data_IF_567073498659
#
_entry.id   IF_567073498659
#
_cell.length_a   1.000
_cell.length_b   1.000
_cell.length_c   1.000
_cell.angle_alpha   90.00
_cell.angle_beta   90.00
_cell.angle_gamma   90.00
#
_symmetry.space_group_name_H-M   'P 1'
#
loop_
_entity.id
_entity.type
_entity.pdbx_description
1 polymer ?
#
# COMPACT_ATOMS: atom_id res chain seq x y z
N UNK A 1 -8.96 -3.37 16.28
CA UNK A 1 -9.04 -2.78 14.98
C UNK A 1 -8.69 -4.02 13.47
N UNK A 2 -9.18 -3.50 12.64
CA UNK A 2 -8.71 -4.43 11.46
C UNK A 2 -8.12 -3.35 10.58
N UNK A 3 -6.88 -4.27 9.85
CA UNK A 3 -5.59 -3.33 8.90
C UNK A 3 -5.90 -4.12 7.50
N UNK A 4 -6.53 -3.32 6.84
CA UNK A 4 -6.53 -4.08 5.71
C UNK A 4 -5.72 -3.38 4.71
N UNK A 5 -4.57 -4.57 3.64
CA UNK A 5 -3.64 -3.77 3.22
C UNK A 5 -4.08 -3.62 1.45
N UNK A 6 -3.85 -2.41 1.34
CA UNK A 6 -4.49 -2.31 -0.25
C UNK A 6 -3.02 -2.90 -1.71
N UNK A 7 -2.95 -3.61 -1.22
CA UNK A 7 -2.05 -4.56 -2.00
C UNK A 7 -1.52 -4.33 -3.24
N UNK A 8 -0.49 -4.18 -3.97
CA UNK A 8 -0.19 -3.23 -5.01
C UNK A 8 -0.87 -2.15 -5.76
N UNK A 9 -1.54 -1.69 -4.89
CA UNK A 9 -2.79 -0.31 -5.03
C UNK A 9 -4.13 -0.78 -5.51
N UNK A 10 -3.97 -2.17 -5.26
CA UNK A 10 -5.63 -2.96 -5.14
C UNK A 10 -6.55 -2.21 -4.26
N UNK A 11 -7.36 -1.72 -4.40
CA UNK A 11 -8.20 -1.70 -2.78
C UNK A 11 -8.47 -3.02 -2.38
N UNK A 12 -9.20 -3.32 -0.85
CA UNK A 12 -10.01 -4.03 -0.38
C UNK A 12 -11.41 -4.58 -0.76
N UNK A 13 -11.92 -5.38 -0.44
CA UNK A 13 -13.26 -5.79 -0.25
C UNK A 13 -14.05 -4.56 0.36
N UNK A 14 -13.94 -3.31 0.67
CA UNK A 14 -14.58 -2.69 1.99
C UNK A 14 -15.82 -2.68 2.07
N UNK A 15 -16.38 -3.15 1.55
CA UNK A 15 -17.66 -3.59 1.79
C UNK A 15 -18.08 -4.50 2.57
N UNK A 16 -17.56 -5.55 2.06
CA UNK A 16 -17.45 -7.22 2.53
C UNK A 16 -16.76 -6.73 4.26
N UNK A 17 -15.65 -5.97 4.63
CA UNK A 17 -15.01 -5.75 5.53
C UNK A 17 -16.12 -5.22 6.22
N UNK A 18 -16.63 -3.92 5.94
CA UNK A 18 -17.43 -3.37 6.54
C UNK A 18 -18.75 -3.97 7.34
N UNK A 19 -19.21 -4.82 6.17
CA UNK A 19 -20.37 -5.77 6.58
C UNK A 19 -20.70 -6.56 7.91
N UNK A 20 -18.93 -6.92 7.67
CA UNK A 20 -18.19 -7.99 8.57
C UNK A 20 -18.22 -7.26 10.22
N UNK A 21 -17.83 -6.33 10.24
CA UNK A 21 -17.52 -5.06 11.78
C UNK A 21 -18.56 -4.73 12.27
N UNK A 22 -19.70 -4.62 11.42
CA UNK A 22 -21.18 -4.30 11.70
C UNK A 22 -21.88 -5.56 12.09
N UNK A 23 -22.13 -6.54 11.61
CA UNK A 23 -22.49 -7.61 11.95
C UNK A 23 -21.84 -8.32 13.07
N UNK A 24 -20.48 -7.85 13.62
CA UNK A 24 -19.79 -8.14 14.77
C UNK A 24 -19.99 -7.30 16.23
N UNK A 25 -20.40 -6.07 15.74
CA UNK A 25 -20.39 -4.77 16.70
C UNK A 25 -20.35 -5.28 18.15
N UNK A 26 -21.90 -5.79 18.29
CA UNK A 26 -22.47 -6.49 19.55
C UNK A 26 -21.20 -6.87 20.22
N UNK A 27 -20.07 -7.65 20.09
CA UNK A 27 -19.29 -8.05 20.48
C UNK A 27 -17.89 -7.03 21.21
N UNK A 28 -18.16 -5.84 20.64
CA UNK A 28 -16.91 -4.58 20.48
C UNK A 28 -17.47 -3.87 21.95
N UNK A 29 -15.80 -3.88 22.63
CA UNK A 29 -16.00 -3.43 23.65
C UNK A 29 -14.71 -1.99 23.64
N UNK A 30 -15.07 -0.83 23.71
CA UNK A 30 -14.69 0.33 23.28
C UNK A 30 -13.95 0.61 24.43
N UNK A 31 -12.68 1.17 24.70
CA UNK A 31 -11.55 1.44 25.81
C UNK A 31 -11.06 3.26 25.95
N UNK A 32 -11.74 3.75 24.74
CA UNK A 32 -11.50 4.99 24.70
C UNK A 32 -13.01 6.10 23.22
N UNK A 33 -12.70 7.25 23.72
CA UNK A 33 -13.82 7.75 23.21
C UNK A 33 -14.26 8.06 21.71
N UNK A 34 -12.47 7.51 20.89
CA UNK A 34 -12.73 7.50 19.60
C UNK A 34 -13.53 6.00 19.06
N UNK A 35 -13.06 5.45 19.77
CA UNK A 35 -14.01 3.83 19.75
C UNK A 35 -15.28 3.38 20.22
N UNK A 36 -15.42 4.57 21.23
CA UNK A 36 -16.86 4.32 21.80
C UNK A 36 -17.99 4.77 20.40
N UNK A 37 -17.50 6.86 20.24
CA UNK A 37 -18.44 6.88 18.84
C UNK A 37 -18.35 6.45 17.71
N UNK A 38 -17.71 5.83 17.23
CA UNK A 38 -17.14 4.46 16.26
C UNK A 38 -17.73 3.72 16.36
N UNK A 39 -18.49 2.81 17.57
CA UNK A 39 -19.26 1.59 18.33
C UNK A 39 -19.14 0.46 17.51
N UNK A 40 -18.13 0.38 17.09
CA UNK A 40 -17.17 -1.15 16.19
C UNK A 40 -16.40 -0.96 15.94
N UNK A 41 -15.45 -2.22 15.68
CA UNK A 41 -13.91 -2.35 15.86
C UNK A 41 -13.76 -1.46 14.34
N UNK A 42 -12.62 -0.41 14.34
CA UNK A 42 -12.29 0.13 13.53
C UNK A 42 -11.61 -0.13 12.99
N UNK A 43 -11.66 0.25 11.22
CA UNK A 43 -11.22 -0.26 9.91
C UNK A 43 -9.90 0.77 9.57
N UNK A 44 -8.83 0.69 9.57
CA UNK A 44 -7.81 1.45 8.81
C UNK A 44 -7.12 0.69 8.08
N UNK A 45 -7.37 1.19 6.88
CA UNK A 45 -6.60 1.44 5.44
C UNK A 45 -5.04 1.86 5.32
N UNK A 46 -4.07 0.12 5.69
CA UNK A 46 -2.93 0.64 5.38
C UNK A 46 -2.88 0.77 3.79
N UNK A 47 -3.30 1.77 2.94
CA UNK A 47 -2.72 2.45 1.79
C UNK A 47 -1.68 3.43 1.13
N UNK A 48 -1.22 2.19 1.68
CA UNK A 48 0.66 3.01 1.71
C UNK A 48 1.19 2.93 -0.14
N UNK A 49 0.20 1.66 -0.68
CA UNK A 49 0.58 1.58 -2.04
C UNK A 49 -0.63 2.19 -2.98
N UNK A 50 -1.69 2.45 -2.13
CA UNK A 50 -3.18 3.05 -2.93
C UNK A 50 -3.38 4.85 -3.17
N UNK A 51 -2.27 5.62 -2.91
CA UNK A 51 -2.72 6.51 -3.29
C UNK A 51 -3.23 6.60 -4.63
N UNK A 52 -4.13 7.56 -4.88
CA UNK A 52 -4.79 7.97 -6.27
C UNK A 52 -5.98 6.67 -6.47
N UNK A 53 -6.02 5.14 -6.06
CA UNK A 53 -6.96 4.32 -6.58
C UNK A 53 -8.20 4.59 -5.61
N UNK A 54 -8.98 4.08 -6.19
CA UNK A 54 -10.51 4.39 -5.85
C UNK A 54 -11.68 3.16 -5.49
N UNK A 55 -12.57 3.00 -5.08
CA UNK A 55 -13.51 1.77 -4.61
C UNK A 55 -14.63 2.45 -4.92
N UNK A 56 -15.69 1.94 -5.97
CA UNK A 56 -16.72 2.29 -6.03
C UNK A 56 -16.91 4.05 -6.40
N UNK A 57 -15.79 4.66 -7.14
CA UNK A 57 -15.86 6.20 -7.44
C UNK A 57 -15.17 6.68 -6.40
N UNK A 58 -15.05 6.15 -5.02
CA UNK A 58 -14.49 6.73 -3.99
C UNK A 58 -13.06 6.60 -3.85
N UNK A 59 -12.38 7.92 -3.70
CA UNK A 59 -10.70 7.40 -3.54
C UNK A 59 -10.98 7.04 -1.98
N UNK A 60 -9.74 5.72 -2.11
CA UNK A 60 -9.38 4.78 -0.88
C UNK A 60 -9.24 5.77 0.58
N UNK A 61 -8.38 6.86 0.17
CA UNK A 61 -8.65 8.26 1.66
C UNK A 61 -10.13 8.35 2.07
N UNK A 62 -10.91 7.79 1.76
CA UNK A 62 -12.52 8.41 1.68
C UNK A 62 -13.61 7.34 2.13
N UNK A 63 -12.90 5.90 2.45
CA UNK A 63 -13.42 5.11 2.55
C UNK A 63 -13.24 3.96 3.81
N UNK A 64 -12.25 3.70 4.32
CA UNK A 64 -12.11 3.23 5.84
C UNK A 64 -12.08 4.66 7.16
N UNK A 65 -12.08 4.14 7.78
CA UNK A 65 -12.87 5.20 9.09
C UNK A 65 -11.48 6.19 9.36
N UNK A 66 -9.89 5.48 8.87
CA UNK A 66 -8.86 5.76 8.60
C UNK A 66 -7.84 5.16 7.87
N UNK A 67 -7.06 6.12 6.94
CA UNK A 67 -6.43 5.73 5.81
C UNK A 67 -5.10 6.38 5.94
N UNK A 68 -3.95 5.60 5.59
CA UNK A 68 -3.04 5.65 5.65
C UNK A 68 -1.63 5.67 4.31
N UNK A 69 -0.91 6.82 3.88
CA UNK A 69 -0.70 6.93 2.69
C UNK A 69 1.01 6.69 3.06
N UNK A 70 1.75 6.46 2.23
CA UNK A 70 3.28 6.71 2.24
C UNK A 70 3.59 7.11 1.21
N UNK A 71 4.62 7.95 1.45
CA UNK A 71 5.13 8.91 -0.18
C UNK A 71 6.30 8.78 0.31
N UNK A 72 7.03 7.47 0.97
CA UNK A 72 8.84 7.07 0.44
C UNK A 72 8.69 6.82 -0.78
N UNK A 73 10.39 6.82 -1.47
CA UNK A 73 10.95 7.20 -2.47
C UNK A 73 10.40 6.39 -3.91
N UNK A 74 9.93 5.20 -2.77
CA UNK A 74 9.53 3.92 -4.08
C UNK A 74 8.35 3.89 -4.18
N UNK A 75 7.40 4.55 -3.75
CA UNK A 75 5.92 4.62 -3.77
C UNK A 75 5.07 5.55 -5.26
N UNK A 76 4.68 5.50 -5.84
CA UNK A 76 3.73 6.09 -6.96
C UNK A 76 4.08 7.59 -6.88
N UNK A 77 3.60 8.38 -5.68
CA UNK A 77 3.89 9.29 -5.41
C UNK A 77 4.44 9.54 -4.13
N UNK A 78 5.43 10.47 -4.54
CA UNK A 78 6.83 10.48 -3.11
C UNK A 78 7.31 11.60 -3.03
N UNK A 79 7.86 11.90 -1.92
CA UNK A 79 7.93 13.19 -1.41
C UNK A 79 9.79 12.92 -0.56
N UNK A 80 10.40 11.68 -1.50
CA UNK A 80 11.38 10.80 -0.60
C UNK A 80 11.33 10.24 0.10
N UNK A 81 10.85 11.01 1.98
CA UNK A 81 10.32 10.84 2.47
C UNK A 81 8.87 11.45 3.35
N UNK A 82 8.10 10.73 3.75
CA UNK A 82 6.68 11.13 4.08
C UNK A 82 5.80 10.67 3.64
N UNK A 83 4.00 10.75 4.21
CA UNK A 83 3.22 10.32 4.26
C UNK A 83 2.23 11.43 4.89
N UNK A 84 0.89 10.47 4.86
CA UNK A 84 -0.85 11.12 5.07
C UNK A 84 -1.24 10.27 6.05
N UNK A 85 -2.18 10.58 6.58
CA UNK A 85 -3.72 10.09 7.04
C UNK A 85 -4.71 11.13 6.78
N UNK A 86 -5.62 10.02 6.50
CA UNK A 86 -6.71 10.98 6.31
C UNK A 86 -8.15 10.02 7.06
N UNK A 87 -9.23 10.75 7.60
CA UNK A 87 -10.07 10.21 8.17
C UNK A 87 -11.38 10.35 8.00
N UNK A 88 -12.51 10.07 8.02
CA UNK A 88 -13.95 10.54 8.28
C UNK A 88 -14.57 11.10 9.42
N UNK A 89 -14.76 12.23 9.36
CA UNK A 89 -15.78 13.15 10.48
C UNK A 89 -16.19 11.93 11.41
N UNK A 90 -16.38 12.03 12.44
CA UNK A 90 -16.77 11.05 13.41
C UNK A 90 -17.56 11.71 14.62
N UNK A 91 -18.78 11.06 14.68
CA UNK A 91 -19.61 11.79 15.55
C UNK A 91 -19.25 12.04 17.04
N UNK A 92 -19.18 12.95 17.77
CA UNK A 92 -19.09 13.59 18.80
C UNK A 92 -17.46 13.75 19.06
N UNK A 93 -16.63 13.61 17.55
CA UNK A 93 -15.63 14.06 18.20
C UNK A 93 -14.60 14.89 17.16
N UNK A 94 -14.09 16.19 17.67
CA UNK A 94 -13.81 17.36 17.14
C UNK A 94 -12.21 17.12 16.24
N UNK A 95 -12.60 17.30 14.67
CA UNK A 95 -11.64 16.90 13.89
C UNK A 95 -10.51 18.34 14.19
N UNK A 96 -10.92 19.15 14.29
CA UNK A 96 -9.36 19.91 14.98
C UNK A 96 -8.84 19.58 16.58
N UNK A 97 -9.13 18.95 17.16
CA UNK A 97 -8.77 17.87 18.43
C UNK A 97 -7.81 17.00 18.30
N UNK A 98 -8.83 16.17 16.91
CA UNK A 98 -7.89 15.34 16.41
C UNK A 98 -6.69 15.41 15.44
N UNK A 99 -7.04 16.43 14.62
CA UNK A 99 -5.45 16.92 13.57
C UNK A 99 -4.89 17.66 14.80
N UNK A 100 -4.93 18.18 15.63
CA UNK A 100 -3.93 18.89 16.94
C UNK A 100 -3.13 17.66 17.12
N UNK A 101 -3.90 16.22 17.84
CA UNK A 101 -3.13 14.72 18.30
C UNK A 101 -2.72 14.25 17.53
N UNK A 102 -2.34 14.41 16.16
CA UNK A 102 -1.34 14.06 15.02
C UNK A 102 -0.12 15.32 14.97
N UNK A 103 -0.46 16.33 14.92
CA UNK A 103 0.56 17.42 15.03
C UNK A 103 1.25 16.87 16.39
N UNK A 104 0.52 16.61 17.39
CA UNK A 104 1.81 16.43 18.39
C UNK A 104 2.36 15.21 18.66
N UNK A 105 1.57 14.04 18.54
CA UNK A 105 2.62 13.00 17.69
C UNK A 105 3.55 12.88 16.84
N UNK A 106 3.59 13.73 16.00
CA UNK A 106 4.35 13.96 14.77
C UNK A 106 5.45 15.27 15.10
N UNK A 107 5.60 15.71 15.99
CA UNK A 107 6.59 16.58 16.28
C UNK A 107 6.75 16.86 18.01
N UNK A 108 6.61 15.25 17.74
CA UNK A 108 7.42 14.72 19.83
C UNK A 108 6.83 15.70 20.27
N UNK A 109 5.43 15.73 20.65
CA UNK A 109 4.61 16.18 21.79
C UNK A 109 4.99 17.56 21.82
N UNK A 110 5.34 18.70 21.04
CA UNK A 110 5.46 19.72 21.05
C UNK A 110 4.19 20.89 21.08
N UNK A 111 3.85 21.41 21.66
CA UNK A 111 2.31 22.32 22.45
C UNK A 111 2.39 23.42 21.35
N UNK A 112 3.39 24.14 20.65
CA UNK A 112 3.50 24.88 19.65
C UNK A 112 4.07 25.01 18.40
N UNK A 113 3.56 24.66 17.42
CA UNK A 113 4.39 24.53 16.04
C UNK A 113 5.09 25.88 15.75
N UNK A 114 5.76 26.19 14.71
CA UNK A 114 6.99 27.21 14.18
C UNK A 114 5.61 28.51 13.98
N UNK A 115 4.61 27.90 13.03
CA UNK A 115 4.03 29.31 12.96
C UNK A 115 3.45 30.11 14.33
N UNK A 116 2.87 29.13 15.26
CA UNK A 116 2.40 30.08 16.57
C UNK A 116 3.60 30.47 17.72
N UNK A 117 5.03 30.27 16.73
CA UNK A 117 5.75 30.78 17.54
C UNK A 117 6.16 32.11 16.98
N UNK A 118 5.57 32.53 15.78
CA UNK A 118 6.30 33.80 15.44
C UNK A 118 5.45 34.58 16.05
N UNK A 119 4.23 34.47 17.02
CA UNK A 119 3.88 35.69 17.85
C UNK A 119 4.69 36.65 18.64
N UNK A 120 4.43 37.82 18.97
CA UNK A 120 4.83 38.71 19.82
C UNK A 120 5.29 38.20 21.42
N UNK A 121 5.86 37.41 21.98
CA UNK A 121 6.23 36.96 23.15
C UNK A 121 6.12 35.40 23.83
N UNK A 122 5.55 34.70 21.80
CA UNK A 122 5.17 33.06 21.99
C UNK A 122 6.48 32.15 22.03
N UNK A 123 7.77 32.58 22.75
CA UNK A 123 8.71 32.39 22.45
C UNK A 123 8.75 31.02 23.57
N UNK A 124 7.51 30.72 24.83
CA UNK A 124 8.19 29.44 25.22
C UNK A 124 6.67 28.42 24.73
N UNK A 125 7.12 27.04 25.07
CA UNK A 125 6.21 26.29 24.86
C UNK A 125 6.62 25.04 25.35
N UNK A 126 5.44 23.88 25.49
CA UNK A 126 5.81 22.38 26.33
C UNK A 126 6.11 21.35 25.49
N UNK A 127 6.42 20.71 26.20
CA UNK A 127 6.29 19.08 25.12
C UNK A 127 4.97 18.30 26.15
N UNK A 128 4.35 17.73 25.65
CA UNK A 128 3.53 17.39 26.63
C UNK A 128 3.36 15.57 26.22
N UNK A 129 4.11 15.49 25.58
CA UNK A 129 4.57 14.38 25.62
C UNK A 129 5.55 13.42 24.91
N UNK A 130 6.61 12.51 25.01
CA UNK A 130 7.76 12.00 24.54
C UNK A 130 7.32 11.16 22.99
N UNK A 131 7.21 11.79 22.16
CA UNK A 131 6.31 11.41 20.84
C UNK A 131 7.31 11.35 20.22
N UNK A 132 7.10 11.13 18.67
CA UNK A 132 7.90 11.30 17.56
C UNK A 132 8.49 12.23 16.83
N UNK A 133 9.13 12.45 16.17
CA UNK A 133 9.92 13.46 15.03
C UNK A 133 9.56 13.21 14.19
N UNK A 134 8.56 13.36 13.48
CA UNK A 134 7.98 12.70 11.40
C UNK A 134 7.40 13.67 11.27
N UNK A 135 7.13 14.88 11.49
CA UNK A 135 6.59 16.10 10.68
C UNK A 135 6.92 16.39 9.33
N UNK A 136 6.27 16.40 8.56
CA UNK A 136 6.62 16.73 7.12
C UNK A 136 7.60 17.92 7.03
N UNK A 137 8.28 18.49 6.23
CA UNK A 137 8.79 19.65 6.12
C UNK A 137 8.38 20.34 4.85
N UNK A 138 8.54 21.65 4.97
CA UNK A 138 7.85 22.14 3.71
C UNK A 138 9.08 22.08 2.48
N UNK A 139 9.99 21.66 2.61
CA UNK A 139 10.39 20.89 1.44
C UNK A 139 10.39 19.59 0.56
N UNK A 140 9.94 18.77 1.22
CA UNK A 140 9.62 17.99 0.71
C UNK A 140 8.47 18.21 1.00
N UNK A 141 7.13 18.37 1.19
CA UNK A 141 5.59 19.15 0.93
C UNK A 141 5.50 19.65 -0.33
N UNK A 142 7.00 20.63 -0.82
CA UNK A 142 7.35 21.52 -2.00
C UNK A 142 7.28 19.96 -3.18
N UNK A 143 7.96 19.04 -3.06
CA UNK A 143 8.24 18.34 -4.14
C UNK A 143 6.88 17.45 -4.32
N UNK A 144 6.18 16.84 -3.33
CA UNK A 144 4.73 16.40 -3.40
C UNK A 144 3.80 17.09 -3.94
N UNK A 145 3.71 18.78 -4.06
CA UNK A 145 2.92 19.77 -4.49
C UNK A 145 3.27 19.64 -6.50
N UNK A 146 4.83 19.49 -6.59
CA UNK A 146 5.26 19.51 -7.88
C UNK A 146 4.74 18.48 -8.44
N UNK A 147 4.18 17.16 -7.95
CA UNK A 147 3.95 15.55 -8.61
C UNK A 147 2.81 15.88 -8.62
N UNK A 148 1.77 16.22 -7.71
CA UNK A 148 0.51 16.08 -7.69
C UNK A 148 -0.13 16.77 -9.13
N UNK A 149 0.62 17.70 -9.85
CA UNK A 149 0.20 18.42 -10.90
C UNK A 149 0.17 17.62 -12.39
N UNK A 150 1.06 16.32 -12.03
CA UNK A 150 0.73 15.54 -13.03
C UNK A 150 1.11 13.54 -12.88
N UNK A 151 0.06 14.06 -11.55
CA UNK A 151 0.23 12.69 -11.29
C UNK A 151 -1.00 11.68 -11.68
N UNK A 152 -1.95 12.37 -12.07
CA UNK A 152 -2.86 11.36 -13.13
C UNK A 152 -2.42 11.44 -14.56
N UNK A 153 -1.56 11.99 -14.96
CA UNK A 153 -0.83 10.91 -15.95
C UNK A 153 -0.02 9.95 -15.71
N UNK A 154 0.61 9.67 -14.65
CA UNK A 154 1.81 9.02 -14.12
C UNK A 154 0.72 7.76 -13.76
N UNK A 155 -0.36 7.75 -13.50
CA UNK A 155 -1.38 6.56 -13.16
C UNK A 155 -1.99 5.77 -14.46
N UNK A 156 -2.66 6.91 -15.66
CA UNK A 156 -2.94 6.69 -16.42
C UNK A 156 -1.57 5.67 -17.15
N UNK A 157 -0.10 5.86 -17.33
CA UNK A 157 0.90 5.31 -17.95
C UNK A 157 0.83 3.90 -17.48
N UNK A 158 0.67 3.90 -16.01
CA UNK A 158 0.71 2.84 -14.84
C UNK A 158 -0.28 1.77 -15.87
N UNK A 159 -1.48 2.55 -15.86
CA UNK A 159 -2.80 1.39 -16.09
C UNK A 159 -2.41 0.80 -17.66
N UNK A 160 -1.90 1.60 -18.44
CA UNK A 160 -1.50 1.03 -19.85
C UNK A 160 -0.64 0.01 -20.14
N UNK A 161 0.38 0.28 -18.82
CA UNK A 161 1.81 -1.28 -19.08
C UNK A 161 0.55 -2.15 -18.20
N UNK A 162 -0.03 -2.14 -16.93
CA UNK A 162 -0.77 -3.42 -16.70
C UNK A 162 -1.89 -3.85 -17.74
N UNK A 163 -2.61 -3.19 -18.10
CA UNK A 163 -3.31 -3.38 -19.29
C UNK A 163 -2.67 -4.74 -20.34
N UNK A 164 -1.49 -4.14 -20.80
CA UNK A 164 -0.25 -4.96 -21.87
C UNK A 164 -0.22 -6.01 -21.31
N UNK A 165 0.47 -5.47 -20.21
CA UNK A 165 1.00 -7.44 -19.25
C UNK A 165 0.00 -7.91 -18.90
N UNK A 166 -1.58 -7.87 -18.38
CA UNK A 166 -3.09 -8.56 -18.47
C UNK A 166 -3.08 -9.72 -19.83
N UNK A 167 -2.85 -8.47 -21.18
CA UNK A 167 -2.96 -9.23 -22.19
C UNK A 167 -2.31 -10.14 -22.67
N UNK A 168 -0.77 -10.21 -22.45
CA UNK A 168 -0.01 -11.16 -22.66
C UNK A 168 -0.05 -12.05 -21.16
N UNK A 169 -0.23 -12.39 -20.30
CA UNK A 169 0.07 -13.20 -19.42
C UNK A 169 -1.33 -14.19 -18.84
N UNK A 170 -2.18 -13.52 -18.80
CA UNK A 170 -3.46 -14.01 -18.43
C UNK A 170 -3.80 -15.45 -19.18
N UNK A 171 -3.87 -15.07 -20.73
CA UNK A 171 -3.81 -16.11 -21.74
C UNK A 171 -2.32 -17.45 -21.27
N UNK A 172 -1.35 -17.30 -20.41
CA UNK A 172 -0.43 -18.32 -20.23
C UNK A 172 -1.49 -18.93 -18.79
N UNK A 173 -2.47 -18.40 -18.12
CA UNK A 173 -2.67 -18.71 -16.72
C UNK A 173 -2.02 -18.61 -15.22
N UNK A 174 -1.14 -17.69 -15.92
CA UNK A 174 -0.29 -16.49 -14.85
C UNK A 174 -1.64 -15.74 -13.98
N UNK A 175 -1.73 -16.24 -12.57
CA UNK A 175 -2.67 -15.29 -11.99
C UNK A 175 -2.15 -13.80 -11.56
N UNK A 176 -2.67 -12.79 -11.55
CA UNK A 176 -2.62 -11.08 -11.27
C UNK A 176 -3.51 -10.65 -10.83
N UNK A 177 -3.17 -9.97 -10.17
CA UNK A 177 -3.79 -8.86 -9.02
C UNK A 177 -4.90 -8.34 -10.16
N UNK A 178 -6.78 -8.13 -9.84
CA UNK A 178 -7.29 -7.41 -10.25
C UNK A 178 -7.40 -5.86 -10.59
N UNK A 179 -6.04 -5.32 -11.11
CA UNK A 179 -6.24 -4.04 -10.57
C UNK A 179 -7.13 -3.09 -11.27
N UNK A 180 -7.90 -2.97 -12.18
CA UNK A 180 -8.76 -2.75 -12.86
C UNK A 180 -10.56 -3.02 -12.80
N UNK A 181 -12.04 -3.08 -11.94
CA UNK A 181 -12.84 -3.72 -12.30
C UNK A 181 -14.20 -2.96 -12.62
N UNK A 182 -14.90 -3.17 -12.70
CA UNK A 182 -16.00 -2.10 -12.58
C UNK A 182 -16.59 -1.28 -11.18
N UNK A 183 -15.78 -1.91 -9.86
CA UNK A 183 -15.92 -1.32 -8.94
C UNK A 183 -14.80 -0.84 -8.10
N UNK A 184 -13.55 -1.49 -9.01
CA UNK A 184 -12.71 -0.30 -8.37
C UNK A 184 -11.04 -0.43 -9.37
N UNK A 185 -10.73 0.60 -9.31
CA UNK A 185 -9.19 1.25 -9.54
C UNK A 185 -8.28 1.51 -9.03
N UNK A 186 -7.34 0.37 -9.45
CA UNK A 186 -6.08 0.53 -8.18
C UNK A 186 -5.07 1.74 -9.02
N UNK A 187 -4.04 2.25 -7.68
CA UNK A 187 -2.93 2.86 -8.20
C UNK A 187 -1.73 2.48 -9.07
N UNK A 188 -1.89 1.18 -9.48
CA UNK A 188 -0.88 0.25 -10.33
C UNK A 188 0.39 0.41 -9.71
N UNK A 189 0.71 0.01 -8.13
CA UNK A 189 2.18 0.15 -7.20
C UNK A 189 2.67 -1.20 -7.74
N UNK A 190 2.71 -2.29 -7.83
CA UNK A 190 3.06 -3.24 -7.92
C UNK A 190 2.19 -4.14 -9.21
N UNK A 191 3.23 -4.76 -9.91
CA UNK A 191 2.64 -5.57 -11.06
C UNK A 191 3.21 -7.36 -10.36
N UNK A 192 2.37 -7.76 -9.55
CA UNK A 192 2.56 -9.15 -9.38
C UNK A 192 2.44 -10.42 -9.97
N UNK A 193 3.14 -11.22 -10.45
CA UNK A 193 2.25 -12.26 -10.84
C UNK A 193 2.82 -13.69 -9.88
N UNK A 194 1.49 -15.02 -10.31
CA UNK A 194 1.83 -15.57 -9.82
C UNK A 194 1.35 -16.89 -10.99
N UNK A 195 3.55 -18.04 -10.84
CA UNK A 195 2.81 -18.76 -11.99
C UNK A 195 2.36 -20.25 -11.63
N UNK A 196 1.00 -20.45 -11.47
CA UNK A 196 0.50 -21.76 -10.73
C UNK A 196 1.06 -22.78 -11.24
N UNK A 197 1.67 -23.75 -10.08
CA UNK A 197 1.99 -25.23 -10.34
C UNK A 197 3.92 -25.29 -10.17
N UNK A 198 4.27 -24.21 -9.93
CA UNK A 198 5.52 -24.33 -9.40
C UNK A 198 6.29 -24.10 -8.21
N UNK A 199 7.42 -24.30 -7.86
CA UNK A 199 7.92 -24.41 -6.91
C UNK A 199 8.70 -23.12 -6.38
N UNK A 200 9.18 -22.93 -4.88
CA UNK A 200 9.85 -22.16 -4.41
C UNK A 200 11.69 -21.99 -5.78
N UNK A 201 11.73 -22.92 -5.73
CA UNK A 201 13.32 -23.10 -6.66
C UNK A 201 13.28 -22.90 -8.30
N UNK A 202 12.25 -23.04 -8.45
CA UNK A 202 11.86 -23.11 -10.68
C UNK A 202 11.51 -21.63 -10.33
N UNK A 203 11.21 -20.94 -9.03
CA UNK A 203 10.43 -19.66 -9.28
C UNK A 203 12.08 -18.57 -8.89
N UNK A 204 13.01 -19.23 -8.00
CA UNK A 204 14.00 -18.33 -7.96
C UNK A 204 14.97 -18.55 -9.58
N UNK A 205 14.73 -19.74 -9.89
CA UNK A 205 15.47 -19.87 -11.48
C UNK A 205 14.41 -18.85 -12.39
N UNK A 206 13.42 -18.72 -12.30
CA UNK A 206 12.71 -18.08 -13.34
C UNK A 206 13.62 -16.48 -13.17
N UNK A 207 13.36 -15.94 -11.57
CA UNK A 207 14.22 -14.66 -11.55
C UNK A 207 15.64 -14.46 -11.92
N UNK A 208 16.58 -15.50 -11.87
CA UNK A 208 17.70 -15.80 -12.78
C UNK A 208 17.74 -15.49 -13.87
N UNK A 209 16.91 -16.26 -14.75
CA UNK A 209 17.16 -15.88 -16.33
C UNK A 209 16.49 -14.78 -16.38
N UNK A 210 15.72 -14.20 -16.06
CA UNK A 210 15.29 -13.00 -15.90
C UNK A 210 16.40 -11.79 -15.89
N UNK A 211 16.68 -11.70 -15.21
CA UNK A 211 18.15 -10.91 -14.78
C UNK A 211 19.45 -11.50 -15.61
N UNK A 212 19.68 -12.62 -16.02
CA UNK A 212 20.42 -13.16 -17.15
C UNK A 212 19.74 -11.91 -18.36
N UNK A 213 18.60 -11.77 -18.39
CA UNK A 213 17.84 -11.28 -19.80
C UNK A 213 18.24 -9.71 -19.51
N UNK A 214 18.85 -9.22 -18.56
CA UNK A 214 18.38 -7.68 -17.98
C UNK A 214 16.88 -7.17 -17.62
N UNK A 215 16.53 -8.07 -17.01
CA UNK A 215 15.14 -7.81 -16.33
C UNK A 215 15.28 -7.88 -14.72
N UNK A 216 15.42 -6.95 -14.44
CA UNK A 216 15.29 -6.85 -12.80
C UNK A 216 13.76 -7.22 -12.36
N UNK A 217 13.03 -8.58 -11.31
CA UNK A 217 12.11 -9.19 -10.89
C UNK A 217 12.36 -9.19 -9.00
N UNK A 218 11.25 -9.48 -8.62
CA UNK A 218 11.14 -8.95 -7.33
C UNK A 218 10.49 -9.69 -6.81
N UNK A 219 10.07 -9.82 -5.32
CA UNK A 219 8.90 -10.69 -4.78
C UNK A 219 8.19 -9.72 -3.55
N UNK A 220 6.89 -9.60 -3.98
CA UNK A 220 6.17 -8.41 -2.96
C UNK A 220 5.19 -9.20 -2.21
N UNK A 221 5.52 -10.48 -0.96
CA UNK A 221 6.62 -9.76 0.22
C UNK A 221 7.30 -11.40 0.17
N UNK A 222 7.99 -12.04 1.17
CA UNK A 222 8.62 -12.90 1.88
C UNK A 222 7.60 -12.53 3.18
N UNK A 223 7.03 -13.73 3.21
CA UNK A 223 5.61 -13.79 4.88
C UNK A 223 6.71 -13.01 5.61
N UNK A 224 6.44 -12.70 6.64
CA UNK A 224 6.82 -12.07 8.36
C UNK A 224 7.24 -13.12 9.34
N UNK A 225 6.39 -14.00 9.42
CA UNK A 225 7.59 -15.70 9.77
C UNK A 225 8.24 -16.56 9.80
N UNK A 226 8.36 -15.85 8.60
CA UNK A 226 9.78 -16.39 7.72
C UNK A 226 11.09 -15.18 7.84
N UNK A 227 10.77 -14.05 8.06
CA UNK A 227 11.68 -13.04 9.06
C UNK A 227 12.18 -13.58 10.01
N UNK A 228 13.30 -13.26 10.06
CA UNK A 228 14.25 -13.93 11.82
C UNK A 228 13.51 -12.87 12.83
N UNK A 229 13.63 -11.71 12.95
CA UNK A 229 12.87 -11.11 13.83
C UNK A 229 11.25 -11.55 14.07
N UNK A 230 10.26 -12.44 13.23
CA UNK A 230 9.71 -12.89 14.02
C UNK A 230 9.43 -14.13 13.97
N UNK A 231 10.64 -14.87 13.93
CA UNK A 231 10.58 -16.16 14.07
C UNK A 231 11.33 -15.99 15.47
N UNK A 232 12.47 -14.98 15.62
CA UNK A 232 12.85 -14.80 17.19
C UNK A 232 11.76 -14.79 17.87
N UNK A 233 10.13 -14.09 17.39
CA UNK A 233 9.57 -14.02 18.57
C UNK A 233 8.07 -15.14 18.22
N UNK A 234 9.14 -16.13 17.85
CA UNK A 234 8.41 -17.77 18.42
C UNK A 234 6.77 -17.93 17.07
N UNK A 235 6.81 -17.01 16.07
CA UNK A 235 6.09 -17.08 14.82
C UNK A 235 6.95 -18.17 13.85
N UNK A 236 5.98 -19.29 13.50
CA UNK A 236 6.21 -20.25 12.17
C UNK A 236 5.53 -20.45 10.99
N UNK A 237 5.88 -20.60 10.03
CA UNK A 237 5.26 -20.17 8.50
C UNK A 237 4.28 -21.30 8.47
N UNK A 238 4.97 -22.30 8.83
CA UNK A 238 3.61 -23.88 8.98
C UNK A 238 2.36 -23.29 9.76
N UNK A 239 2.35 -22.01 10.33
CA UNK A 239 0.54 -21.93 10.90
C UNK A 239 0.46 -21.08 9.70
N UNK A 240 0.86 -20.75 8.82
CA UNK A 240 0.39 -19.79 7.70
C UNK A 240 0.74 -19.97 6.17
N UNK A 241 -0.13 -21.69 6.00
CA UNK A 241 -0.26 -21.97 4.33
C UNK A 241 -0.64 -21.28 3.35
N UNK A 242 -1.33 -20.45 3.61
CA UNK A 242 -2.12 -19.51 2.66
C UNK A 242 -1.01 -18.47 2.15
N UNK A 243 -0.38 -17.67 3.14
CA UNK A 243 0.91 -16.89 3.41
C UNK A 243 2.10 -17.50 2.38
N UNK A 244 2.42 -18.76 2.69
CA UNK A 244 3.65 -19.44 2.03
C UNK A 244 2.89 -19.26 0.57
N UNK A 245 2.04 -20.07 0.60
CA UNK A 245 1.00 -20.80 -0.82
C UNK A 245 1.29 -19.14 -1.69
N UNK A 246 0.64 -18.59 -1.18
CA UNK A 246 0.69 -17.05 -2.34
C UNK A 246 2.39 -16.90 -2.60
N UNK A 247 3.40 -17.08 -2.05
CA UNK A 247 5.04 -16.29 -1.82
C UNK A 247 5.80 -17.50 -2.95
N UNK A 248 5.34 -18.53 -2.57
CA UNK A 248 6.34 -19.50 -2.93
C UNK A 248 6.61 -18.97 -4.55
N UNK A 249 5.53 -19.06 -5.19
CA UNK A 249 5.26 -18.85 -6.23
C UNK A 249 5.50 -17.35 -7.37
N UNK A 250 5.30 -16.50 -6.64
CA UNK A 250 5.01 -14.81 -6.90
C UNK A 250 6.14 -14.65 -6.92
N UNK A 251 6.29 -13.55 -8.49
CA UNK A 251 7.29 -12.63 -9.02
C UNK A 251 6.47 -11.47 -9.44
N UNK A 252 6.89 -10.18 -9.08
CA UNK A 252 6.99 -8.90 -9.15
C UNK A 252 7.86 -8.32 -10.63
N UNK A 253 7.04 -8.09 -11.86
CA UNK A 253 7.89 -7.56 -12.86
C UNK A 253 8.03 -6.33 -12.70
N UNK A 254 8.71 -5.67 -13.66
CA UNK A 254 9.26 -3.97 -13.32
C UNK A 254 7.45 -3.27 -13.65
N UNK A 255 7.26 -2.13 -12.95
CA UNK A 255 5.82 -1.39 -13.41
C UNK A 255 6.91 -0.19 -12.65
N UNK A 256 6.73 0.73 -13.91
CA UNK A 256 7.10 2.34 -13.59
C UNK A 256 6.93 3.21 -14.69
N UNK A 257 7.19 4.54 -14.51
CA UNK A 257 6.13 5.43 -15.48
C UNK A 257 7.65 5.69 -16.32
N UNK A 258 8.92 5.56 -16.56
CA UNK A 258 9.56 5.72 -17.32
C UNK A 258 9.92 4.58 -18.28
N UNK A 259 9.04 3.37 -18.31
CA UNK A 259 9.40 2.06 -19.16
C UNK A 259 8.10 2.79 -20.23
N UNK A 260 9.37 2.33 -21.50
CA UNK A 260 8.89 2.87 -22.66
C UNK A 260 8.28 1.85 -23.14
N UNK A 261 7.40 1.70 -24.48
CA UNK A 261 6.45 0.09 -24.80
C UNK A 261 7.81 -0.46 -25.24
N UNK A 262 8.76 -0.47 -25.88
CA UNK A 262 9.65 -1.57 -26.23
C UNK A 262 9.88 -2.05 -25.26
N UNK A 263 10.49 -1.41 -23.80
CA UNK A 263 11.11 -2.23 -22.79
C UNK A 263 9.84 -3.03 -21.87
N UNK A 264 8.44 -2.49 -22.60
CA UNK A 264 7.48 -3.19 -21.60
C UNK A 264 6.83 -4.14 -22.49
N UNK A 265 7.39 -4.15 -23.74
CA UNK A 265 7.39 -5.25 -24.76
C UNK A 265 8.31 -6.06 -24.62
N UNK A 266 9.75 -5.86 -24.26
CA UNK A 266 11.01 -6.19 -23.87
C UNK A 266 10.53 -7.53 -22.50
N UNK A 267 10.25 -7.11 -21.66
CA UNK A 267 9.76 -7.86 -20.33
C UNK A 267 8.59 -8.95 -20.55
N UNK A 268 7.80 -8.76 -21.73
CA UNK A 268 6.57 -9.21 -22.02
C UNK A 268 7.03 -10.76 -22.76
N UNK A 269 8.11 -10.31 -23.48
CA UNK A 269 8.77 -11.31 -24.43
C UNK A 269 9.53 -12.39 -23.32
N UNK A 270 10.51 -11.72 -23.04
CA UNK A 270 11.48 -12.74 -22.08
C UNK A 270 10.71 -13.32 -21.13
N UNK A 271 9.58 -12.99 -20.17
CA UNK A 271 9.07 -13.31 -19.17
C UNK A 271 7.98 -14.55 -19.90
N UNK A 272 7.56 -14.19 -21.08
CA UNK A 272 6.35 -15.72 -21.49
C UNK A 272 7.46 -16.57 -22.15
N UNK A 273 8.15 -16.18 -22.58
CA UNK A 273 9.18 -17.44 -22.91
C UNK A 273 10.19 -18.28 -21.71
N UNK A 274 10.49 -17.87 -20.64
CA UNK A 274 10.89 -18.22 -20.01
C UNK A 274 9.50 -19.07 -19.43
N UNK A 275 8.99 -18.19 -19.09
CA UNK A 275 7.50 -18.99 -17.88
C UNK A 275 7.14 -20.61 -18.65
N UNK A 276 7.17 -20.19 -19.86
CA UNK A 276 6.53 -21.46 -20.47
C UNK A 276 7.34 -22.52 -20.59
N UNK A 277 8.53 -22.92 -20.24
CA UNK A 277 9.11 -23.90 -19.75
C UNK A 277 8.96 -24.94 -18.56
N UNK A 278 8.52 -23.80 -17.96
CA UNK A 278 7.49 -24.19 -16.16
C UNK A 278 6.25 -24.68 -15.89
N UNK A 279 5.72 -24.01 -17.23
CA UNK A 279 4.16 -24.33 -16.84
C UNK A 279 4.05 -25.68 -17.76
N UNK A 280 3.45 -26.70 -17.08
CA UNK A 280 2.93 -28.25 -18.07
C UNK A 280 2.13 -27.21 -18.83
N UNK A 281 2.09 -28.08 -19.62
CA UNK A 281 1.13 -28.34 -20.69
C UNK A 281 0.00 -29.43 -20.40
N UNK A 282 -1.26 -28.65 -20.00
CA UNK A 282 -2.55 -29.16 -19.62
C UNK A 282 -2.80 -30.28 -20.88
#
# INVERSE_FOLDING_TARGET
>A
MIIPVDLGGVPCDYDRIFSIVESKKALFHPTNKIQEAIGRVIVMADAAHAFGATWKGKPVGSIADFSNFSFHAVKNFTTAEGGAVTWHDIEGIDNEELYHQYQLLSLHGQSKDALAKTQLGAWEYDIVGPWFKCNMTDVVAGIGLAQMKRYRGLLARRKKIIEKYDAAFKPLGIEVLNHYTDEHQSSGHLYITRVPGITLEQRHEIIVKMAEAGVACNVHYKPLPMMTAYKNLGFDIENYPNAYKQFENEITLPLHTKLTNEEVDYVIKNYCQIVKSYIKKS
#
